data_IF_486257900614
#
_entry.id   IF_486257900614
#
_cell.length_a   1.000
_cell.length_b   1.000
_cell.length_c   1.000
_cell.angle_alpha   90.00
_cell.angle_beta   90.00
_cell.angle_gamma   90.00
#
_symmetry.space_group_name_H-M   'P 1'
#
loop_
_entity.id
_entity.type
_entity.pdbx_description
1 polymer ?
#
# COMPACT_ATOMS: atom_id res chain seq x y z
N UNK A 1 -3.04 45.72 -8.03
CA UNK A 1 -2.74 44.72 -8.29
C UNK A 1 -1.27 44.02 -8.25
N UNK A 2 -0.80 45.08 -7.76
CA UNK A 2 1.12 44.93 -7.41
C UNK A 2 0.75 44.37 -6.33
N UNK A 3 0.15 44.48 -4.88
CA UNK A 3 0.17 43.77 -3.82
C UNK A 3 -0.55 42.16 -3.76
N UNK A 4 -1.12 41.80 -4.72
CA UNK A 4 -1.73 40.83 -4.93
C UNK A 4 -0.72 39.98 -6.03
N UNK A 5 0.02 39.74 -6.67
CA UNK A 5 1.34 39.57 -7.34
C UNK A 5 2.16 39.27 -6.09
N UNK A 6 2.74 39.95 -5.45
CA UNK A 6 3.79 40.04 -4.13
C UNK A 6 3.27 38.84 -3.75
N UNK A 7 2.17 38.94 -3.30
CA UNK A 7 1.44 38.21 -1.95
C UNK A 7 1.21 36.88 -2.74
N UNK A 8 0.95 36.40 -4.10
CA UNK A 8 1.02 35.21 -4.67
C UNK A 8 2.16 34.41 -5.05
N UNK A 9 3.36 35.34 -5.02
CA UNK A 9 5.03 34.83 -5.13
C UNK A 9 5.62 34.05 -4.14
N UNK A 10 5.09 35.21 -3.00
CA UNK A 10 5.29 34.69 -1.61
C UNK A 10 4.46 33.53 -1.29
N UNK A 11 3.37 33.04 -1.84
CA UNK A 11 2.96 31.78 -1.20
C UNK A 11 3.22 30.74 -2.33
N UNK A 12 4.10 30.99 -3.46
CA UNK A 12 4.43 29.97 -4.53
C UNK A 12 5.84 29.89 -3.87
N UNK A 13 6.85 30.79 -3.32
CA UNK A 13 7.90 30.54 -2.70
C UNK A 13 8.03 29.92 -1.75
N UNK A 14 7.16 30.44 -0.79
CA UNK A 14 6.77 29.67 0.57
C UNK A 14 6.12 27.85 0.58
N UNK A 15 5.14 27.77 -0.74
CA UNK A 15 5.06 26.21 -1.10
C UNK A 15 6.13 25.66 -1.52
N UNK A 16 7.50 26.14 -2.08
CA UNK A 16 8.66 25.38 -2.65
C UNK A 16 9.39 24.70 -1.54
N UNK A 17 9.52 25.82 -0.09
CA UNK A 17 10.33 25.49 0.71
C UNK A 17 9.77 24.48 2.03
N UNK A 18 8.61 24.18 1.69
CA UNK A 18 8.16 23.25 3.18
C UNK A 18 8.24 21.64 2.33
N UNK A 19 8.07 21.53 1.02
CA UNK A 19 8.50 20.44 0.61
C UNK A 19 10.10 19.75 0.48
N UNK A 20 10.39 20.49 0.10
CA UNK A 20 12.11 20.75 0.27
C UNK A 20 12.62 19.90 1.46
N UNK A 21 11.79 20.99 2.56
CA UNK A 21 12.22 20.40 4.18
C UNK A 21 11.55 19.49 4.39
N UNK A 22 10.59 18.85 4.09
CA UNK A 22 9.56 17.77 3.67
C UNK A 22 10.42 16.27 3.37
N UNK A 23 11.09 16.64 2.22
CA UNK A 23 12.16 15.63 1.82
C UNK A 23 13.36 15.61 2.49
N UNK A 24 13.83 16.37 3.21
CA UNK A 24 15.37 16.54 3.74
C UNK A 24 14.86 15.74 4.80
N UNK A 25 14.19 15.70 5.88
CA UNK A 25 13.46 15.18 7.00
C UNK A 25 13.30 13.97 6.18
N UNK A 26 12.68 13.50 5.59
CA UNK A 26 12.31 12.21 5.13
C UNK A 26 13.52 11.40 4.62
N UNK A 27 14.48 12.25 3.99
CA UNK A 27 15.48 11.34 3.85
C UNK A 27 16.98 11.32 5.10
N UNK A 28 16.33 11.94 6.26
CA UNK A 28 17.63 11.70 7.23
C UNK A 28 16.45 10.68 8.27
N UNK A 29 15.44 10.49 8.34
CA UNK A 29 14.26 9.45 8.52
C UNK A 29 14.90 8.19 7.96
N UNK A 30 15.30 8.18 6.58
CA UNK A 30 15.11 6.67 6.28
C UNK A 30 16.85 6.26 5.82
N UNK A 31 17.51 7.74 5.85
CA UNK A 31 18.93 7.36 6.10
C UNK A 31 19.30 6.85 7.67
N UNK A 32 18.87 6.82 8.83
CA UNK A 32 18.65 6.55 9.84
C UNK A 32 19.60 7.90 10.57
N UNK A 33 19.60 9.04 10.11
CA UNK A 33 20.26 10.02 11.07
C UNK A 33 19.37 9.96 12.50
N UNK A 34 17.88 10.20 11.82
CA UNK A 34 16.72 10.00 12.93
C UNK A 34 16.55 8.55 12.94
N UNK A 35 17.11 8.11 14.21
CA UNK A 35 16.05 6.76 14.33
C UNK A 35 14.99 6.60 14.71
N UNK A 36 14.54 5.24 14.51
CA UNK A 36 13.37 5.15 14.92
C UNK A 36 12.84 4.98 16.52
N UNK A 37 11.95 5.64 16.75
CA UNK A 37 11.85 5.79 18.41
C UNK A 37 12.51 6.94 19.01
N UNK A 38 13.23 7.66 17.82
CA UNK A 38 13.76 9.00 18.49
C UNK A 38 13.11 9.68 18.52
N UNK A 39 13.41 11.17 19.17
CA UNK A 39 12.82 12.60 18.75
C UNK A 39 13.30 13.41 18.35
N UNK A 40 12.55 13.71 17.43
CA UNK A 40 13.26 15.10 16.32
C UNK A 40 13.60 16.17 17.18
N UNK A 41 13.98 17.22 16.19
CA UNK A 41 14.56 18.43 17.10
C UNK A 41 13.07 19.51 16.85
N UNK A 42 12.83 19.96 17.74
CA UNK A 42 11.08 20.32 17.96
C UNK A 42 11.22 21.56 16.51
N UNK A 43 9.66 22.43 16.19
CA UNK A 43 9.52 23.28 15.61
C UNK A 43 10.35 24.70 15.71
N UNK A 44 10.56 24.68 16.50
CA UNK A 44 11.76 25.78 17.06
C UNK A 44 13.10 25.61 16.67
N UNK A 45 13.66 24.47 16.77
CA UNK A 45 14.89 24.24 16.72
C UNK A 45 15.15 23.86 14.66
N UNK A 46 13.94 22.88 14.51
CA UNK A 46 14.06 23.25 13.22
C UNK A 46 14.04 24.37 11.85
N UNK A 47 13.40 25.92 12.60
CA UNK A 47 12.76 27.09 12.38
C UNK A 47 14.66 27.78 12.21
N UNK A 48 15.32 27.55 13.45
CA UNK A 48 16.63 27.90 13.03
C UNK A 48 17.42 27.25 11.92
N UNK A 49 17.59 26.09 12.44
CA UNK A 49 18.09 24.80 11.53
C UNK A 49 17.62 25.07 9.59
N UNK A 50 16.70 25.11 9.58
CA UNK A 50 16.23 25.53 8.04
C UNK A 50 15.93 27.31 7.99
N UNK A 51 16.22 28.41 8.72
CA UNK A 51 15.98 29.66 7.99
C UNK A 51 15.06 29.94 7.50
N UNK A 52 14.11 29.16 8.29
CA UNK A 52 12.26 29.25 7.85
C UNK A 52 11.73 29.85 8.88
N UNK A 53 10.08 30.12 8.60
CA UNK A 53 9.48 30.34 9.47
C UNK A 53 8.85 29.21 10.07
N UNK A 54 8.51 29.19 11.84
CA UNK A 54 7.76 27.73 12.34
C UNK A 54 6.44 27.46 11.65
N UNK A 55 5.91 27.94 11.03
CA UNK A 55 4.76 27.52 10.18
C UNK A 55 4.67 26.99 9.03
N UNK A 56 6.07 27.41 8.51
CA UNK A 56 6.76 26.31 6.97
C UNK A 56 7.39 25.32 8.05
N UNK A 57 8.17 25.08 9.11
CA UNK A 57 8.12 23.61 9.21
C UNK A 57 7.29 23.04 9.43
N UNK A 58 6.19 23.69 10.59
CA UNK A 58 4.83 22.95 10.75
C UNK A 58 4.20 21.85 10.05
N UNK A 59 4.43 22.58 8.78
CA UNK A 59 3.54 22.09 7.71
C UNK A 59 4.63 21.03 7.07
N UNK A 60 5.67 21.36 6.96
CA UNK A 60 6.83 19.46 6.50
C UNK A 60 5.87 18.75 7.79
N UNK A 61 6.49 19.25 8.84
CA UNK A 61 6.19 18.25 9.86
C UNK A 61 4.95 17.61 9.93
N UNK A 62 3.65 18.20 9.41
CA UNK A 62 2.62 17.96 9.75
C UNK A 62 2.39 16.99 8.82
N UNK A 63 2.95 16.81 7.13
CA UNK A 63 2.83 16.27 6.25
C UNK A 63 3.68 14.36 6.73
N UNK A 64 4.54 14.52 7.25
CA UNK A 64 5.48 13.64 7.99
C UNK A 64 4.62 13.19 8.84
N UNK A 65 4.06 13.42 9.95
CA UNK A 65 3.10 12.97 10.87
C UNK A 65 1.64 12.52 9.58
N UNK A 66 1.10 13.23 8.74
CA UNK A 66 0.35 12.41 8.18
C UNK A 66 0.54 11.10 7.50
N UNK A 67 1.46 11.13 6.72
CA UNK A 67 2.55 10.32 6.10
C UNK A 67 2.69 9.45 7.17
N UNK A 68 2.70 9.31 8.09
CA UNK A 68 3.04 7.78 9.35
C UNK A 68 4.75 7.99 9.80
N UNK A 69 5.32 9.14 9.11
CA UNK A 69 6.78 8.68 9.51
C UNK A 69 7.30 9.71 10.55
N UNK A 70 6.02 10.41 11.30
CA UNK A 70 6.19 10.96 12.55
C UNK A 70 4.42 10.51 13.54
N UNK A 71 5.43 11.17 14.60
CA UNK A 71 3.95 11.11 15.69
C UNK A 71 4.19 12.16 16.85
N UNK A 72 3.32 13.27 16.76
CA UNK A 72 3.40 14.23 17.94
C UNK A 72 3.04 13.16 18.85
N UNK A 73 3.63 13.33 19.84
CA UNK A 73 3.26 13.24 21.46
C UNK A 73 3.44 14.34 22.39
N UNK A 74 2.63 14.78 22.76
CA UNK A 74 1.98 15.45 24.19
C UNK A 74 3.34 15.44 25.11
N UNK A 75 4.09 16.35 25.60
CA UNK A 75 4.89 16.68 26.56
C UNK A 75 6.02 15.86 25.93
N UNK A 76 6.10 14.83 24.91
CA UNK A 76 7.51 14.11 24.21
C UNK A 76 8.21 14.51 23.78
N UNK A 77 7.50 15.66 22.33
CA UNK A 77 7.75 16.18 21.36
C UNK A 77 7.30 15.13 20.01
N UNK A 78 8.24 15.10 18.80
CA UNK A 78 7.54 14.66 17.35
C UNK A 78 8.81 13.25 17.51
N UNK A 79 7.98 12.19 17.46
CA UNK A 79 8.80 11.09 17.51
C UNK A 79 9.36 10.22 16.31
N UNK A 80 10.42 9.65 15.87
CA UNK A 80 10.28 9.49 14.46
C UNK A 80 9.62 7.46 14.32
N UNK A 81 8.27 7.42 13.68
CA UNK A 81 7.72 5.81 13.97
C UNK A 81 7.97 5.20 12.31
N UNK A 82 8.29 3.86 12.77
CA UNK A 82 8.47 2.70 11.60
C UNK A 82 7.02 3.71 10.74
N UNK A 83 7.36 3.70 9.47
CA UNK A 83 6.77 4.31 8.45
C UNK A 83 5.66 3.26 8.14
N UNK A 84 4.05 3.17 8.56
CA UNK A 84 3.73 2.03 8.35
C UNK A 84 2.99 2.29 6.65
N UNK A 85 3.19 1.47 6.26
CA UNK A 85 3.00 1.69 4.42
C UNK A 85 1.42 2.02 3.94
N UNK A 86 1.34 3.32 4.18
CA UNK A 86 -0.03 3.41 3.59
C UNK A 86 -0.83 2.89 2.52
N UNK A 87 -1.61 1.87 2.34
CA UNK A 87 -2.10 1.12 1.49
C UNK A 87 -3.31 2.00 0.55
N UNK A 88 -3.36 2.86 -0.34
CA UNK A 88 -4.29 3.16 -1.28
C UNK A 88 -4.68 2.40 -2.22
N UNK A 89 -4.76 0.99 -2.30
CA UNK A 89 -4.88 -0.25 -3.46
C UNK A 89 -6.31 -0.33 -2.52
N UNK A 90 -7.05 0.30 -1.56
CA UNK A 90 -8.28 -0.02 -1.28
C UNK A 90 -9.49 0.78 -2.40
N UNK A 91 -8.51 1.63 -3.03
CA UNK A 91 -9.51 3.05 -3.92
C UNK A 91 -9.30 2.98 -5.07
N UNK A 92 -7.89 2.35 -5.40
CA UNK A 92 -7.58 2.40 -7.18
C UNK A 92 -6.92 1.08 -7.46
N UNK A 93 -7.22 0.33 -8.14
CA UNK A 93 -6.77 -0.81 -8.70
C UNK A 93 -5.86 -0.12 -9.36
N UNK A 94 -4.31 -0.79 -8.92
CA UNK A 94 -3.06 -0.55 -9.21
C UNK A 94 -2.14 -2.15 -8.59
N UNK A 95 -0.83 -1.95 -9.38
CA UNK A 95 -0.25 -3.48 -9.46
C UNK A 95 0.47 -3.47 -7.78
N UNK A 96 0.89 -4.01 -6.54
CA UNK A 96 1.65 -3.74 -5.61
C UNK A 96 2.90 -3.07 -5.70
N UNK A 97 3.77 -3.64 -7.28
CA UNK A 97 4.92 -2.89 -7.46
C UNK A 97 5.14 -1.51 -7.70
N UNK A 98 3.81 -1.01 -8.37
CA UNK A 98 3.56 0.60 -8.75
C UNK A 98 3.19 1.01 -7.50
N UNK A 99 2.51 0.79 -6.18
CA UNK A 99 1.87 1.72 -5.53
C UNK A 99 3.45 1.80 -4.38
N UNK A 100 4.35 0.30 -3.88
CA UNK A 100 5.48 0.55 -3.13
C UNK A 100 6.43 1.20 -4.11
N UNK A 101 6.71 1.83 -5.28
CA UNK A 101 7.53 2.33 -5.62
C UNK A 101 7.76 3.72 -6.00
N UNK A 102 5.83 4.05 -5.70
CA UNK A 102 5.53 5.84 -5.88
C UNK A 102 5.54 6.14 -4.03
N UNK A 103 5.94 5.09 -3.67
CA UNK A 103 6.23 5.69 -2.37
C UNK A 103 7.97 5.71 -1.49
N UNK A 104 8.35 5.54 -3.34
CA UNK A 104 10.10 5.55 -3.14
C UNK A 104 10.67 4.31 -1.99
N UNK A 105 9.91 3.48 -2.07
CA UNK A 105 9.96 1.94 -1.51
C UNK A 105 10.40 0.87 -2.50
N UNK A 106 10.95 -0.57 -1.77
CA UNK A 106 11.88 -1.31 -2.92
C UNK A 106 10.82 -2.49 -3.11
N UNK A 107 9.84 -2.97 -3.58
CA UNK A 107 9.14 -3.85 -3.89
C UNK A 107 9.54 -5.05 -4.14
N UNK A 108 9.54 -6.30 -3.66
CA UNK A 108 10.08 -7.65 -4.05
C UNK A 108 8.81 -8.63 -4.19
N UNK A 109 9.21 -10.02 -4.50
CA UNK A 109 7.89 -10.80 -4.53
C UNK A 109 8.70 -12.63 -4.67
N UNK A 110 8.54 -13.23 -3.44
CA UNK A 110 8.94 -14.22 -3.90
C UNK A 110 7.30 -15.50 -4.32
N UNK A 111 7.32 -16.19 -4.85
CA UNK A 111 6.72 -17.47 -5.34
C UNK A 111 6.58 -18.39 -4.28
N UNK A 112 5.63 -19.10 -3.59
CA UNK A 112 5.57 -20.14 -2.74
C UNK A 112 4.85 -21.00 -2.96
N UNK A 113 3.85 -20.82 -3.79
CA UNK A 113 3.16 -21.72 -4.68
C UNK A 113 2.49 -20.72 -5.86
N UNK A 114 2.98 -22.05 -7.29
CA UNK A 114 2.13 -21.70 -8.24
C UNK A 114 1.93 -23.02 -8.98
N UNK A 115 0.45 -23.43 -9.07
CA UNK A 115 -0.30 -24.56 -9.87
C UNK A 115 -1.42 -24.51 -9.85
N UNK A 116 -2.08 -25.77 -11.30
CA UNK A 116 -3.28 -25.63 -11.48
C UNK A 116 -4.16 -26.81 -10.05
N UNK A 117 -5.10 -26.31 -9.64
CA UNK A 117 -6.04 -27.16 -9.00
C UNK A 117 -7.64 -27.47 -9.01
N UNK A 118 -8.34 -28.37 -8.50
CA UNK A 118 -9.72 -27.95 -8.47
C UNK A 118 -10.00 -26.93 -7.96
N UNK A 119 -10.82 -25.83 -7.68
CA UNK A 119 -11.18 -25.10 -7.35
C UNK A 119 -11.97 -25.54 -5.51
N UNK A 120 -11.52 -25.01 -4.57
CA UNK A 120 -12.76 -25.29 -3.57
C UNK A 120 -13.66 -24.68 -3.58
N UNK A 121 -14.94 -24.82 -2.66
CA UNK A 121 -16.56 -24.06 -2.76
C UNK A 121 -16.26 -22.26 -2.67
N UNK A 122 -15.68 -22.14 -1.68
CA UNK A 122 -15.96 -20.57 -2.11
C UNK A 122 -15.04 -19.82 -3.18
N UNK A 123 -14.00 -20.55 -3.08
CA UNK A 123 -13.43 -20.18 -4.92
C UNK A 123 -14.81 -20.20 -5.70
N UNK A 124 -15.39 -21.40 -6.18
CA UNK A 124 -15.75 -21.45 -6.76
C UNK A 124 -17.31 -20.61 -7.14
N UNK A 125 -17.91 -20.72 -5.77
CA UNK A 125 -18.77 -19.24 -6.04
C UNK A 125 -18.12 -17.97 -5.85
N UNK A 126 -17.05 -17.52 -5.42
CA UNK A 126 -16.26 -16.22 -6.30
C UNK A 126 -16.33 -15.68 -7.63
N UNK A 127 -15.86 -16.55 -8.39
CA UNK A 127 -15.53 -16.74 -9.84
C UNK A 127 -16.65 -17.39 -10.32
N UNK A 128 -17.60 -17.79 -9.83
CA UNK A 128 -18.39 -18.57 -10.35
C UNK A 128 -18.36 -19.58 -11.56
N UNK A 129 -17.89 -20.47 -10.90
CA UNK A 129 -17.40 -21.50 -11.91
C UNK A 129 -18.10 -22.79 -11.22
N UNK A 130 -18.07 -23.77 -12.60
CA UNK A 130 -18.69 -24.85 -12.48
C UNK A 130 -18.06 -25.81 -11.82
N UNK A 131 -18.33 -27.03 -11.39
CA UNK A 131 -17.93 -27.93 -10.49
C UNK A 131 -16.40 -28.80 -11.12
N UNK A 132 -16.52 -28.90 -12.49
CA UNK A 132 -15.19 -29.44 -12.95
C UNK A 132 -14.16 -28.45 -13.74
N UNK A 133 -14.87 -27.26 -13.12
CA UNK A 133 -13.40 -25.95 -13.48
C UNK A 133 -12.43 -25.89 -12.59
N UNK A 134 -11.17 -25.70 -13.17
CA UNK A 134 -9.95 -25.32 -12.48
C UNK A 134 -9.43 -23.94 -12.48
N UNK A 135 -8.76 -23.70 -11.19
CA UNK A 135 -7.96 -22.56 -10.97
C UNK A 135 -6.60 -22.52 -11.25
N UNK A 136 -5.57 -21.64 -11.70
CA UNK A 136 -4.51 -21.59 -11.18
C UNK A 136 -4.39 -20.61 -9.69
N UNK A 137 -3.84 -21.94 -8.71
CA UNK A 137 -3.29 -21.24 -7.32
C UNK A 137 -2.03 -20.73 -7.08
N UNK A 138 -1.82 -19.03 -6.86
CA UNK A 138 -0.71 -18.33 -6.74
C UNK A 138 -0.75 -18.11 -5.44
N UNK A 139 0.48 -18.75 -4.98
CA UNK A 139 0.59 -18.27 -3.53
C UNK A 139 2.49 -17.10 -3.59
N UNK A 140 1.64 -15.58 -2.87
CA UNK A 140 3.33 -15.01 -3.20
C UNK A 140 3.35 -14.56 -1.94
N UNK A 141 4.57 -14.47 -1.45
CA UNK A 141 4.97 -13.55 -0.39
C UNK A 141 5.77 -12.09 -0.71
N UNK A 142 5.18 -11.35 -0.34
CA UNK A 142 5.75 -9.99 -1.11
C UNK A 142 6.45 -9.10 -0.08
N UNK A 143 7.46 -8.36 -0.17
CA UNK A 143 8.31 -7.97 0.67
C UNK A 143 8.26 -6.11 0.14
N UNK A 144 8.45 -5.60 1.34
CA UNK A 144 8.90 -4.09 1.11
C UNK A 144 10.15 -3.68 1.80
N UNK A 145 11.01 -2.85 1.06
CA UNK A 145 12.72 -2.71 1.45
C UNK A 145 12.80 -4.07 2.41
N UNK A 146 13.06 -5.46 2.03
CA UNK A 146 13.71 -6.83 2.18
C UNK A 146 12.81 -7.35 3.15
N UNK A 147 11.52 -6.46 3.82
CA UNK A 147 10.85 -6.81 5.22
C UNK A 147 9.43 -7.32 4.14
N UNK A 148 9.06 -9.20 5.20
CA UNK A 148 8.14 -9.48 4.64
C UNK A 148 6.92 -8.60 4.89
N UNK A 149 5.78 -8.32 4.01
CA UNK A 149 4.64 -7.08 4.18
C UNK A 149 3.67 -8.04 3.86
N UNK A 150 3.26 -8.68 3.29
CA UNK A 150 1.58 -9.07 2.96
C UNK A 150 2.29 -10.86 2.03
N UNK A 151 0.88 -11.37 2.59
CA UNK A 151 1.21 -13.36 1.66
C UNK A 151 0.25 -12.52 1.16
N UNK A 152 -0.54 -13.43 -0.40
CA UNK A 152 -1.78 -13.23 -0.73
C UNK A 152 -1.45 -14.63 -1.71
N UNK A 153 -2.53 -14.98 -1.93
CA UNK A 153 -3.00 -16.39 -2.43
C UNK A 153 -4.07 -15.92 -3.29
N UNK A 154 -3.97 -15.82 -4.83
CA UNK A 154 -4.96 -15.35 -5.54
C UNK A 154 -5.44 -16.81 -6.57
N UNK A 155 -6.42 -16.84 -7.12
CA UNK A 155 -6.79 -18.13 -7.73
C UNK A 155 -7.59 -17.17 -9.24
N UNK A 156 -7.37 -17.82 -10.47
CA UNK A 156 -7.62 -17.52 -11.63
C UNK A 156 -7.88 -18.33 -12.22
N UNK A 157 -9.47 -18.43 -12.69
CA UNK A 157 -10.21 -19.61 -13.52
C UNK A 157 -9.02 -19.95 -15.06
N UNK A 158 -8.82 -20.76 -14.65
CA UNK A 158 -7.35 -21.82 -16.11
C UNK A 158 -8.22 -21.53 -17.31
N UNK A 159 -9.64 -21.74 -17.38
CA UNK A 159 -10.30 -21.10 -18.97
C UNK A 159 -10.53 -19.82 -19.21
N UNK A 160 -9.76 -18.91 -18.56
CA UNK A 160 -9.68 -17.62 -18.83
C UNK A 160 -8.38 -16.98 -19.37
N UNK A 161 -7.45 -17.60 -19.12
CA UNK A 161 -6.23 -17.20 -19.31
C UNK A 161 -4.68 -18.63 -19.87
N UNK A 162 -4.46 -19.24 -21.14
CA UNK A 162 -4.07 -20.51 -21.38
C UNK A 162 -2.50 -20.02 -20.92
N UNK A 163 -2.16 -18.81 -21.02
CA UNK A 163 -0.24 -18.83 -21.10
C UNK A 163 0.14 -18.82 -19.80
N UNK A 164 -0.51 -18.41 -18.36
CA UNK A 164 -1.00 -18.01 -17.24
C UNK A 164 0.78 -18.80 -16.36
N UNK A 165 0.42 -20.17 -17.29
CA UNK A 165 1.69 -21.35 -16.28
C UNK A 165 2.99 -20.55 -16.93
N UNK A 166 3.27 -19.89 -17.97
CA UNK A 166 4.70 -19.72 -18.37
C UNK A 166 5.09 -18.49 -17.83
N UNK A 167 4.40 -17.90 -16.80
CA UNK A 167 4.80 -16.38 -16.54
C UNK A 167 5.82 -16.67 -15.07
N UNK A 168 6.78 -16.03 -15.13
CA UNK A 168 7.37 -15.87 -13.77
C UNK A 168 6.95 -14.89 -12.76
N UNK A 169 5.87 -15.19 -12.16
CA UNK A 169 5.23 -14.00 -11.06
C UNK A 169 5.79 -13.41 -9.97
N UNK A 170 7.47 -13.98 -10.27
CA UNK A 170 8.71 -13.15 -9.40
C UNK A 170 9.22 -11.84 -9.69
N UNK A 171 8.63 -11.58 -11.34
CA UNK A 171 9.17 -10.26 -11.94
C UNK A 171 8.39 -10.12 -12.90
N UNK A 172 7.77 -10.75 -12.98
CA UNK A 172 6.04 -9.99 -13.76
C UNK A 172 4.54 -9.75 -13.00
N UNK A 173 4.15 -9.29 -13.56
CA UNK A 173 3.07 -8.31 -12.54
C UNK A 173 1.53 -9.10 -13.19
N UNK A 174 0.74 -9.71 -11.91
CA UNK A 174 -0.26 -10.84 -12.40
C UNK A 174 -1.56 -9.59 -13.50
N UNK A 175 -1.45 -8.54 -13.36
CA UNK A 175 -2.68 -7.61 -14.16
C UNK A 175 -1.96 -7.29 -14.50
N UNK A 176 -0.04 -6.95 -15.11
CA UNK A 176 0.19 -6.81 -16.35
C UNK A 176 -0.18 -8.02 -17.47
N UNK A 177 -0.16 -8.87 -17.29
CA UNK A 177 -0.16 -10.62 -17.52
C UNK A 177 -1.44 -10.31 -18.16
N UNK A 178 -2.81 -10.09 -17.17
CA UNK A 178 -4.05 -9.90 -17.51
C UNK A 178 -4.30 -9.01 -18.73
N UNK A 179 -3.68 -8.23 -18.88
CA UNK A 179 -3.76 -6.96 -19.49
C UNK A 179 -2.85 -7.40 -21.61
N UNK A 180 -1.99 -7.58 -21.19
CA UNK A 180 -1.47 -8.41 -22.31
C UNK A 180 -2.23 -9.89 -22.99
N UNK A 181 -2.74 -10.24 -22.13
CA UNK A 181 -4.04 -11.45 -22.80
C UNK A 181 -5.06 -10.94 -23.07
N UNK A 182 -5.78 -9.48 -23.11
CA UNK A 182 -6.86 -8.64 -23.26
C UNK A 182 -8.15 -8.71 -22.32
N UNK A 183 -7.65 -8.79 -21.05
CA UNK A 183 -8.51 -8.51 -20.14
C UNK A 183 -7.97 -7.62 -19.10
N UNK A 184 -8.65 -7.17 -18.98
CA UNK A 184 -7.86 -5.78 -17.36
C UNK A 184 -8.90 -6.09 -16.40
N UNK A 185 -8.53 -6.00 -15.41
CA UNK A 185 -9.67 -5.32 -14.10
C UNK A 185 -10.00 -4.37 -14.07
N UNK A 186 -11.12 -4.25 -14.43
CA UNK A 186 -11.89 -2.77 -14.47
C UNK A 186 -12.78 -2.31 -13.24
N UNK A 187 -13.14 -3.20 -12.21
CA UNK A 187 -13.76 -3.31 -10.93
C UNK A 187 -13.14 -4.56 -9.83
N UNK A 188 -13.09 -4.20 -8.67
CA UNK A 188 -12.69 -4.92 -7.54
C UNK A 188 -13.77 -4.97 -6.52
N UNK A 189 -14.41 -5.72 -5.87
CA UNK A 189 -14.95 -5.93 -4.87
C UNK A 189 -14.06 -6.39 -3.81
N UNK A 190 -14.31 -5.24 -2.35
CA UNK A 190 -13.23 -5.77 -1.51
C UNK A 190 -13.77 -6.42 -0.34
N UNK A 191 -13.70 -6.53 0.74
CA UNK A 191 -14.21 -7.21 2.28
C UNK A 191 -12.57 -6.68 2.69
N UNK A 192 -12.81 -6.36 4.16
CA UNK A 192 -11.98 -6.34 4.92
C UNK A 192 -12.39 -6.94 6.24
N UNK A 193 -11.72 -7.71 6.48
CA UNK A 193 -11.89 -8.21 8.55
C UNK A 193 -10.31 -8.03 9.31
N UNK A 194 -10.26 -8.56 10.28
CA UNK A 194 -9.12 -8.53 10.95
C UNK A 194 -8.90 -9.70 11.41
N UNK A 195 -7.83 -10.75 11.31
CA UNK A 195 -7.46 -11.97 11.74
C UNK A 195 -6.05 -11.62 13.09
N UNK A 196 -6.08 -12.74 13.89
CA UNK A 196 -4.83 -12.95 14.34
C UNK A 196 -3.81 -13.89 13.49
N UNK A 197 -2.05 -14.08 13.59
CA UNK A 197 -2.07 -14.72 12.97
C UNK A 197 -1.92 -16.26 13.46
N UNK A 198 -1.72 -17.00 12.74
CA UNK A 198 -1.80 -18.35 13.06
C UNK A 198 -0.13 -19.11 12.65
N UNK A 199 0.61 -19.85 12.99
CA UNK A 199 2.00 -20.28 13.60
C UNK A 199 2.70 -20.02 11.97
N UNK A 200 2.03 -20.47 11.00
CA UNK A 200 2.42 -20.35 9.24
C UNK A 200 2.41 -18.99 9.16
N UNK A 201 1.33 -17.93 9.51
CA UNK A 201 1.31 -16.84 8.74
C UNK A 201 2.23 -16.16 9.28
N UNK A 202 2.68 -16.24 10.98
CA UNK A 202 3.42 -15.41 12.15
C UNK A 202 5.11 -15.64 11.30
N UNK A 203 5.54 -17.10 10.93
CA UNK A 203 6.68 -17.36 10.30
C UNK A 203 7.08 -16.71 9.16
N UNK A 204 6.06 -16.60 8.00
CA UNK A 204 6.11 -16.12 6.86
C UNK A 204 5.90 -14.90 6.74
N UNK A 205 5.48 -13.81 7.48
CA UNK A 205 5.36 -12.43 8.02
C UNK A 205 6.26 -12.03 8.40
N UNK A 206 6.93 -12.89 9.27
CA UNK A 206 8.48 -12.23 10.69
C UNK A 206 7.74 -11.59 11.65
N UNK A 207 6.18 -12.48 12.08
CA UNK A 207 5.67 -11.79 13.26
C UNK A 207 5.44 -12.65 14.26
N UNK A 208 5.31 -12.70 15.34
CA UNK A 208 4.40 -13.02 16.27
C UNK A 208 3.11 -14.37 16.26
N UNK A 209 3.15 -15.18 16.48
CA UNK A 209 1.78 -15.62 16.61
C UNK A 209 0.77 -15.13 17.50
N UNK A 210 -0.46 -14.84 17.17
CA UNK A 210 -1.35 -13.82 17.67
C UNK A 210 -1.33 -12.41 17.09
N UNK A 211 -0.06 -12.29 16.48
CA UNK A 211 -0.28 -10.45 15.74
C UNK A 211 -1.27 -10.31 15.13
N UNK A 212 -1.76 -8.68 14.71
CA UNK A 212 -3.38 -8.57 14.56
C UNK A 212 -2.43 -8.23 12.82
N UNK A 213 -3.59 -9.38 11.32
CA UNK A 213 -2.85 -8.87 10.46
C UNK A 213 -4.81 -8.48 9.81
N UNK A 214 -4.19 -7.80 8.91
CA UNK A 214 -5.35 -7.09 7.80
C UNK A 214 -5.87 -7.88 6.76
N UNK A 215 -6.80 -8.69 6.91
CA UNK A 215 -7.28 -9.68 6.13
C UNK A 215 -8.39 -9.44 4.81
N UNK A 216 -7.96 -9.38 3.91
CA UNK A 216 -8.46 -8.86 2.29
C UNK A 216 -9.00 -10.13 1.97
N UNK A 217 -10.46 -10.23 1.18
CA UNK A 217 -10.96 -10.98 0.20
C UNK A 217 -11.17 -9.78 -0.42
N UNK A 218 -10.95 -10.16 -2.02
CA UNK A 218 -11.14 -9.05 -3.04
C UNK A 218 -11.37 -10.13 -4.57
N UNK A 219 -12.37 -9.64 -4.92
CA UNK A 219 -13.14 -10.18 -6.17
C UNK A 219 -12.82 -9.17 -7.62
N UNK A 220 -11.93 -9.57 -8.38
CA UNK A 220 -11.54 -8.59 -9.53
C UNK A 220 -12.60 -9.11 -10.96
N UNK A 221 -13.06 -7.85 -11.52
CA UNK A 221 -14.30 -8.13 -12.60
C UNK A 221 -13.57 -7.75 -14.08
N UNK A 222 -13.55 -7.89 -15.25
CA UNK A 222 -13.70 -7.78 -16.36
C UNK A 222 -14.32 -6.51 -16.76
N UNK A 223 -14.27 -5.81 -18.18
CA UNK A 223 -15.49 -5.25 -18.24
C UNK A 223 -17.16 -5.82 -18.54
N UNK A 224 -17.01 -7.26 -18.98
CA UNK A 224 -18.22 -8.04 -18.71
C UNK A 224 -18.36 -8.36 -17.62
N UNK A 225 -18.17 -7.48 -16.52
CA UNK A 225 -18.41 -8.35 -15.09
C UNK A 225 -18.46 -9.74 -14.67
N UNK A 226 -17.51 -10.17 -15.75
CA UNK A 226 -16.51 -12.03 -15.37
C UNK A 226 -15.65 -11.74 -13.66
N UNK A 227 -16.07 -12.72 -13.16
CA UNK A 227 -14.77 -12.37 -12.16
C UNK A 227 -13.61 -13.52 -12.66
N UNK A 228 -12.57 -12.56 -12.79
CA UNK A 228 -11.63 -12.85 -13.67
C UNK A 228 -10.62 -13.33 -12.59
N UNK A 229 -10.49 -12.98 -11.40
CA UNK A 229 -9.76 -13.00 -9.73
C UNK A 229 -10.38 -12.62 -8.73
N UNK A 230 -9.77 -14.05 -7.96
CA UNK A 230 -10.22 -14.09 -6.61
C UNK A 230 -9.30 -13.92 -5.78
N UNK A 231 -8.81 -13.14 -4.68
CA UNK A 231 -7.31 -13.41 -3.95
C UNK A 231 -8.02 -12.81 -2.52
N UNK A 232 -6.96 -13.43 -1.64
CA UNK A 232 -7.17 -13.29 0.01
C UNK A 232 -5.58 -12.81 -0.01
N UNK A 233 -5.60 -12.07 0.77
CA UNK A 233 -3.93 -11.08 1.27
C UNK A 233 -4.29 -10.90 2.76
N UNK A 234 -3.27 -11.62 3.40
CA UNK A 234 -2.94 -10.74 5.03
C UNK A 234 -1.94 -10.43 4.98
N UNK A 235 -1.97 -9.15 5.31
CA UNK A 235 -1.37 -7.89 5.53
C UNK A 235 -0.37 -7.68 6.95
N UNK A 236 0.84 -7.80 7.37
CA UNK A 236 1.06 -7.31 8.35
C UNK A 236 0.31 -5.82 9.31
N UNK A 237 0.01 -6.07 10.92
CA UNK A 237 -0.41 -4.98 11.12
C UNK A 237 -0.07 -3.90 11.69
N UNK A 238 1.22 -4.19 12.05
CA UNK A 238 2.01 -3.45 12.51
C UNK A 238 2.97 -2.26 11.41
N UNK A 239 2.92 -2.96 10.26
CA UNK A 239 3.44 -2.32 8.99
C UNK A 239 2.25 -1.22 8.18
N UNK A 240 0.98 -1.64 7.98
CA UNK A 240 0.03 -1.36 7.01
C UNK A 240 -0.53 -0.80 8.14
N UNK A 241 -1.89 0.49 6.97
CA UNK A 241 -2.59 1.16 7.37
C UNK A 241 -3.46 1.45 6.11
N UNK A 242 -4.78 1.52 6.42
CA UNK A 242 -5.67 1.52 4.74
C UNK A 242 -6.25 2.84 5.25
N UNK A 243 -6.29 3.74 4.06
CA UNK A 243 -6.62 4.98 4.42
C UNK A 243 -7.91 5.29 3.54
N UNK A 244 -9.14 5.13 3.78
CA UNK A 244 -10.32 5.29 2.79
C UNK A 244 -10.86 7.32 2.96
N UNK A 245 -11.01 7.72 1.40
CA UNK A 245 -11.58 8.62 1.54
C UNK A 245 -12.84 9.36 1.22
N UNK A 246 -13.38 9.57 1.65
CA UNK A 246 -15.26 9.63 1.47
C UNK A 246 -15.21 10.61 0.91
N UNK A 247 -16.05 10.91 0.02
CA UNK A 247 -16.38 12.04 -0.55
C UNK A 247 -17.87 12.56 -0.96
N UNK A 248 -18.86 13.15 0.05
CA UNK A 248 -19.99 13.11 -0.76
C UNK A 248 -20.37 14.47 -1.49
N UNK A 249 -20.82 13.19 -2.83
CA UNK A 249 -21.24 13.96 -4.07
C UNK A 249 -22.81 13.75 -3.88
N UNK A 250 -23.48 14.93 -3.19
CA UNK A 250 -25.06 15.25 -3.15
C UNK A 250 -25.56 16.03 -4.54
N UNK A 251 -25.68 15.17 -5.17
CA UNK A 251 -26.46 15.58 -6.40
C UNK A 251 -27.45 16.54 -6.10
N UNK A 252 -28.13 17.52 -5.05
CA UNK A 252 -28.88 17.91 -4.95
C UNK A 252 -29.64 18.31 -6.20
N UNK A 253 -30.78 17.41 -6.68
CA UNK A 253 -31.78 17.57 -7.97
C UNK A 253 -32.77 18.57 -7.41
#
# INVERSE_FOLDING_TARGET
>A
IQIYHKVKEREYKMGAFYLDIKKDLLDKILSGVYQQGSIIPNEYELAEIYKVSRPTIRKAVQILVDEGYLEKRKKRGTIVCDPTIRQEFAQVIQTFDKEVKEKGLTPSTKVLTFKQEKAEEEVRQKLNLKETEKVYKLVRLRYVDDQPNVLVTTYVPCRLFEHLSEVDFEKESLYQTFHKEGRDITSIQRKLDVILADETCADLLDVKNGDPLFYFHSTGYDESHTAIEYSIAKYRGDRNSFVFQLSNNVYYS
#
